data_IF_687563369105
#
_entry.id   IF_687563369105
#
_cell.length_a   1.000
_cell.length_b   1.000
_cell.length_c   1.000
_cell.angle_alpha   90.00
_cell.angle_beta   90.00
_cell.angle_gamma   90.00
#
_symmetry.space_group_name_H-M   'P 1'
#
loop_
_entity.id
_entity.type
_entity.pdbx_description
1 polymer ?
#
# COMPACT_ATOMS: atom_id res chain seq x y z
N UNK A 1 -14.82 -12.19 8.86
CA UNK A 1 -13.59 -12.89 9.27
C UNK A 1 -12.47 -12.11 9.58
N UNK A 2 -12.39 -11.39 10.83
CA UNK A 2 -10.92 -10.23 10.67
C UNK A 2 -9.43 -11.17 10.30
N UNK A 3 -9.02 -9.92 9.73
CA UNK A 3 -7.65 -10.31 9.13
C UNK A 3 -6.35 -11.02 10.33
N UNK A 4 -6.92 -10.04 11.67
CA UNK A 4 -6.31 -11.09 13.03
C UNK A 4 -6.68 -12.27 13.69
N UNK A 5 -8.12 -12.75 13.15
CA UNK A 5 -8.81 -13.73 13.43
C UNK A 5 -8.06 -14.75 12.24
N UNK A 6 -7.67 -14.59 11.56
CA UNK A 6 -7.73 -15.53 10.33
C UNK A 6 -5.95 -16.17 10.36
N UNK A 7 -5.37 -15.19 10.86
CA UNK A 7 -3.81 -15.30 11.65
C UNK A 7 -3.53 -16.60 12.16
N UNK A 8 -4.44 -16.60 12.99
CA UNK A 8 -4.70 -18.27 14.38
C UNK A 8 -4.75 -19.32 13.44
N UNK A 9 -5.16 -19.30 12.37
CA UNK A 9 -5.48 -20.82 11.62
C UNK A 9 -4.96 -21.17 10.76
N UNK A 10 -3.66 -20.26 10.64
CA UNK A 10 -2.88 -19.94 9.12
C UNK A 10 -1.60 -21.17 9.54
N UNK A 11 -1.72 -22.11 8.49
CA UNK A 11 -1.04 -23.12 8.29
C UNK A 11 0.02 -23.09 6.63
N UNK A 12 1.51 -23.96 7.30
CA UNK A 12 2.40 -24.14 7.80
C UNK A 12 2.79 -22.89 8.94
N UNK A 13 3.57 -22.82 9.96
CA UNK A 13 3.79 -22.02 11.30
C UNK A 13 4.90 -21.24 10.08
N UNK A 14 5.68 -20.57 9.23
CA UNK A 14 5.93 -19.83 8.31
C UNK A 14 5.21 -18.95 7.91
N UNK A 15 4.24 -19.75 7.13
CA UNK A 15 3.36 -18.60 6.81
C UNK A 15 2.14 -17.64 7.82
N UNK A 16 1.99 -18.58 8.73
CA UNK A 16 1.64 -17.34 10.20
C UNK A 16 2.48 -16.94 10.34
N UNK A 17 3.76 -16.75 10.75
CA UNK A 17 4.95 -15.63 11.04
C UNK A 17 5.04 -14.84 10.23
N UNK A 18 5.13 -15.03 9.03
CA UNK A 18 5.17 -13.67 8.05
C UNK A 18 4.00 -13.25 7.45
N UNK A 19 2.65 -13.57 8.19
CA UNK A 19 1.65 -12.50 8.11
C UNK A 19 1.18 -12.06 9.31
N UNK A 20 1.75 -12.82 10.68
CA UNK A 20 1.93 -12.13 11.98
C UNK A 20 2.56 -10.87 11.99
N UNK A 21 3.89 -11.00 11.35
CA UNK A 21 4.67 -9.22 11.13
C UNK A 21 4.25 -8.43 10.71
N UNK A 22 3.51 -9.08 9.77
CA UNK A 22 2.86 -7.74 8.66
C UNK A 22 1.86 -6.83 9.58
N UNK A 23 0.91 -8.14 10.13
CA UNK A 23 -0.26 -7.52 11.17
C UNK A 23 0.25 -6.80 12.23
N UNK A 24 1.27 -7.32 13.08
CA UNK A 24 1.84 -6.49 14.28
C UNK A 24 2.45 -5.54 13.83
N UNK A 25 3.31 -5.12 12.65
CA UNK A 25 4.59 -4.21 12.46
C UNK A 25 3.57 -2.91 11.53
N UNK A 26 2.96 -3.41 10.70
CA UNK A 26 2.97 -2.77 9.21
C UNK A 26 1.56 -2.31 8.93
N UNK A 27 0.47 -3.82 9.23
CA UNK A 27 -0.73 -3.35 8.92
C UNK A 27 -1.66 -2.26 10.04
N UNK A 28 -2.41 -0.88 9.05
CA UNK A 28 -2.98 -0.06 10.64
C UNK A 28 -2.09 0.80 10.82
N UNK A 29 -1.10 0.86 10.76
CA UNK A 29 0.40 1.97 11.72
C UNK A 29 0.18 2.74 10.42
N UNK A 30 0.31 3.63 10.57
CA UNK A 30 0.38 5.54 9.78
C UNK A 30 1.93 5.33 9.31
N UNK A 31 1.79 5.64 7.81
CA UNK A 31 3.25 5.80 7.51
C UNK A 31 3.34 7.54 7.06
N UNK A 32 4.56 7.60 7.85
CA UNK A 32 5.04 9.41 7.36
C UNK A 32 5.68 9.51 6.01
N UNK A 33 6.72 8.54 5.46
CA UNK A 33 7.36 8.35 4.42
C UNK A 33 6.82 8.43 3.23
N UNK A 34 6.80 8.98 2.15
CA UNK A 34 6.16 9.39 1.04
C UNK A 34 6.57 8.03 0.13
N UNK A 35 7.67 7.44 -0.08
CA UNK A 35 8.52 6.79 -0.46
C UNK A 35 7.79 5.16 -0.02
N UNK A 36 7.81 4.99 1.14
CA UNK A 36 6.75 3.86 1.80
C UNK A 36 5.02 3.59 1.42
N UNK A 37 4.83 4.92 1.53
CA UNK A 37 3.33 5.18 1.24
C UNK A 37 3.40 4.64 -0.35
N UNK A 38 4.03 5.30 -0.98
CA UNK A 38 3.65 4.95 -3.02
C UNK A 38 4.37 3.33 -2.80
N UNK A 39 5.46 2.59 -2.07
CA UNK A 39 5.40 1.38 -2.30
C UNK A 39 4.31 0.63 -1.47
N UNK A 40 3.10 0.83 -0.15
CA UNK A 40 2.56 0.12 0.16
C UNK A 40 1.52 0.01 -0.95
N UNK A 41 1.08 1.49 -1.89
CA UNK A 41 0.00 1.49 -2.82
C UNK A 41 0.80 0.59 -4.16
N UNK A 42 1.84 0.38 -4.34
CA UNK A 42 2.37 -0.18 -5.51
C UNK A 42 1.99 -2.03 -4.75
N UNK A 43 2.03 -2.30 -3.90
CA UNK A 43 2.29 -3.45 -3.52
C UNK A 43 0.32 -3.70 -3.41
N UNK A 44 -0.27 -2.85 -2.83
CA UNK A 44 -2.07 -3.44 -2.99
C UNK A 44 -2.50 -3.22 -4.36
N UNK A 45 -1.61 -2.40 -5.35
CA UNK A 45 -2.05 -2.70 -6.59
C UNK A 45 -1.48 -3.96 -7.10
N UNK A 46 -0.40 -4.14 -7.24
CA UNK A 46 0.01 -5.51 -7.33
C UNK A 46 -1.02 -7.08 -6.76
N UNK A 47 -1.01 -7.09 -5.92
CA UNK A 47 -2.07 -7.80 -4.96
C UNK A 47 -3.45 -8.11 -6.28
N UNK A 48 -3.80 -7.18 -6.60
CA UNK A 48 -4.97 -7.37 -6.94
C UNK A 48 -5.30 -9.12 -8.31
N UNK A 49 -5.82 -10.07 -7.65
CA UNK A 49 -6.01 -10.96 -8.24
C UNK A 49 -4.90 -12.52 -7.59
N UNK A 50 -4.37 -12.25 -7.16
CA UNK A 50 -2.90 -12.54 -6.02
C UNK A 50 -3.34 -12.78 -4.46
N UNK A 51 -2.92 -13.65 -3.57
CA UNK A 51 -3.13 -13.32 -2.01
C UNK A 51 -2.16 -12.74 -1.75
N UNK A 52 -2.40 -11.99 -1.10
CA UNK A 52 -1.23 -10.93 0.15
C UNK A 52 -0.20 -11.55 0.46
N UNK A 53 -0.50 -12.73 0.61
CA UNK A 53 1.36 -13.64 0.94
C UNK A 53 1.92 -14.03 -0.33
N UNK A 54 1.76 -13.96 -1.24
CA UNK A 54 2.63 -13.56 -2.72
C UNK A 54 3.32 -12.49 -2.62
N UNK A 55 2.61 -11.33 -2.32
CA UNK A 55 3.00 -9.83 -2.25
C UNK A 55 4.09 -9.75 -1.35
N UNK A 56 3.70 -10.17 0.13
CA UNK A 56 4.40 -10.55 1.46
C UNK A 56 6.22 -11.17 0.97
N UNK A 57 5.85 -11.90 0.05
CA UNK A 57 6.78 -12.84 -0.17
C UNK A 57 8.00 -12.08 -1.30
N UNK A 58 7.25 -11.20 -2.10
CA UNK A 58 7.87 -10.80 -3.21
C UNK A 58 8.51 -9.40 -3.09
N UNK A 59 8.32 -8.85 -1.60
CA UNK A 59 8.17 -7.23 -1.01
C UNK A 59 9.66 -6.79 -1.11
N UNK A 60 10.86 -7.63 -0.53
CA UNK A 60 12.30 -7.59 -1.06
C UNK A 60 12.34 -7.37 -2.70
N UNK A 61 12.25 -8.47 -3.30
CA UNK A 61 11.68 -8.44 -4.79
C UNK A 61 11.14 -6.58 -5.57
N UNK A 62 10.33 -6.29 -5.24
CA UNK A 62 9.39 -4.91 -5.14
C UNK A 62 10.29 -4.15 -4.59
N UNK A 63 11.09 -3.93 -3.50
CA UNK A 63 11.66 -3.27 -3.31
C UNK A 63 12.99 -2.88 -4.25
N UNK A 64 13.78 -3.83 -4.45
CA UNK A 64 14.82 -3.93 -5.42
C UNK A 64 14.68 -3.48 -6.71
N UNK A 65 13.25 -3.94 -6.80
CA UNK A 65 13.03 -3.74 -8.78
C UNK A 65 12.76 -2.23 -8.86
N UNK A 66 12.36 -1.38 -7.98
CA UNK A 66 11.42 -0.15 -8.04
C UNK A 66 12.34 0.43 -7.42
N UNK A 67 13.75 0.69 -7.11
CA UNK A 67 14.95 1.39 -6.20
C UNK A 67 14.39 1.53 -4.81
N UNK A 68 13.77 0.68 -4.23
CA UNK A 68 13.50 0.99 -2.86
C UNK A 68 12.35 2.02 -2.71
N UNK A 69 11.41 2.28 -3.80
CA UNK A 69 10.29 2.97 -4.12
C UNK A 69 10.48 4.20 -4.05
N UNK A 70 11.61 4.33 -4.28
CA UNK A 70 12.21 5.88 -4.88
C UNK A 70 11.15 6.57 -5.73
N UNK A 71 10.25 7.77 -5.50
CA UNK A 71 9.18 8.08 -6.11
C UNK A 71 10.05 8.93 -7.73
N UNK A 72 11.04 9.57 -7.19
CA UNK A 72 11.56 10.27 -8.05
C UNK A 72 12.34 9.77 -9.29
N UNK A 73 12.68 8.62 -8.61
CA UNK A 73 13.41 7.49 -9.64
C UNK A 73 12.51 6.62 -10.27
N UNK A 74 11.47 6.15 -9.57
CA UNK A 74 10.61 5.32 -10.42
C UNK A 74 9.25 6.39 -11.65
N UNK A 75 9.60 7.62 -10.99
CA UNK A 75 8.10 8.62 -12.06
C UNK A 75 9.67 8.87 -13.22
N UNK A 76 10.71 8.75 -13.15
CA UNK A 76 11.95 8.79 -14.36
C UNK A 76 11.84 7.63 -15.42
N UNK A 77 11.28 6.42 -15.02
CA UNK A 77 11.29 5.24 -15.73
C UNK A 77 11.15 5.41 -16.64
N UNK A 78 11.90 5.07 -17.96
CA UNK A 78 11.34 4.81 -19.17
C UNK A 78 11.19 3.72 -19.95
N UNK A 79 10.58 3.30 -21.10
CA UNK A 79 10.74 2.07 -21.60
C UNK A 79 11.62 1.07 -21.66
N UNK A 80 13.13 1.03 -21.53
CA UNK A 80 14.07 0.07 -21.34
C UNK A 80 13.46 -0.31 -19.34
N UNK A 81 13.16 0.26 -18.90
CA UNK A 81 12.90 0.06 -17.90
C UNK A 81 11.69 -0.91 -17.03
N UNK A 82 10.59 -0.28 -17.85
CA UNK A 82 9.23 -1.39 -17.92
C UNK A 82 9.43 -2.55 -18.74
N UNK A 83 10.70 -2.56 -19.82
CA UNK A 83 10.90 -3.93 -20.17
C UNK A 83 11.94 -4.87 -18.79
N UNK A 84 12.94 -4.10 -18.45
CA UNK A 84 13.53 -4.82 -17.20
C UNK A 84 12.93 -5.36 -16.26
N UNK A 85 11.70 -4.30 -16.15
CA UNK A 85 10.80 -5.12 -14.81
C UNK A 85 9.62 -6.25 -14.93
N UNK A 86 9.33 -5.98 -16.68
CA UNK A 86 8.33 -6.93 -17.20
C UNK A 86 9.52 -8.52 -17.40
N UNK A 87 10.22 -8.60 -17.13
CA UNK A 87 11.41 -9.61 -16.98
C UNK A 87 11.82 -10.28 -15.21
N UNK A 88 11.57 -9.14 -14.46
CA UNK A 88 12.26 -9.32 -13.34
C UNK A 88 11.00 -10.49 -12.96
N UNK A 89 11.77 -11.76 -12.24
CA UNK A 89 11.28 -12.92 -11.24
C UNK A 89 10.65 -12.47 -9.90
N UNK A 90 11.34 -11.14 -9.70
CA UNK A 90 11.08 -10.27 -8.32
C UNK A 90 10.13 -10.17 -7.77
N UNK A 91 9.29 -9.52 -8.95
CA UNK A 91 7.97 -8.96 -8.93
C UNK A 91 6.66 -9.72 -9.59
N UNK A 92 5.45 -8.97 -10.14
CA UNK A 92 4.51 -9.54 -10.60
C UNK A 92 4.44 -8.86 -12.12
N UNK A 93 5.05 -9.68 -12.76
CA UNK A 93 4.87 -9.59 -14.51
C UNK A 93 4.18 -9.20 -15.19
N UNK A 94 3.33 -8.20 -14.90
CA UNK A 94 2.23 -7.63 -15.25
C UNK A 94 2.27 -6.71 -16.29
N UNK A 95 2.19 -6.08 -17.38
CA UNK A 95 2.01 -4.98 -18.04
C UNK A 95 1.32 -3.35 -17.62
N UNK A 96 0.14 -3.99 -17.06
CA UNK A 96 -0.81 -3.18 -17.03
C UNK A 96 -0.67 -2.69 -15.06
N UNK A 97 0.39 -3.65 -14.23
CA UNK A 97 0.37 -3.29 -13.19
C UNK A 97 1.59 -2.53 -12.85
N UNK A 98 2.93 -2.72 -13.96
CA UNK A 98 3.91 -2.22 -13.92
C UNK A 98 3.97 -0.67 -14.55
N UNK A 99 3.04 -0.51 -15.77
CA UNK A 99 2.73 0.81 -15.79
C UNK A 99 1.79 1.75 -15.13
N UNK A 100 0.84 1.23 -14.11
CA UNK A 100 0.10 2.04 -13.01
C UNK A 100 1.41 2.59 -11.75
N UNK A 101 2.53 1.78 -11.27
CA UNK A 101 3.27 2.19 -10.29
C UNK A 101 4.16 3.63 -11.34
N UNK A 102 4.52 3.31 -12.40
CA UNK A 102 5.60 4.75 -13.01
C UNK A 102 4.36 5.79 -13.24
N UNK A 103 3.42 5.68 -13.51
CA UNK A 103 2.18 6.78 -14.07
C UNK A 103 1.90 7.04 -12.77
N UNK A 104 1.39 6.41 -11.52
CA UNK A 104 1.13 6.85 -10.00
C UNK A 104 2.66 7.07 -9.41
N UNK A 105 3.69 6.76 -9.52
CA UNK A 105 4.74 7.80 -9.28
C UNK A 105 5.09 9.69 -9.96
N UNK A 106 5.00 9.49 -11.21
CA UNK A 106 4.63 10.50 -12.09
C UNK A 106 3.54 11.41 -11.20
N UNK A 107 2.26 11.01 -10.93
CA UNK A 107 1.24 11.35 -10.46
C UNK A 107 1.66 12.20 -8.95
N UNK A 108 1.98 11.20 -8.54
CA UNK A 108 2.76 11.45 -6.95
C UNK A 108 3.75 12.65 -7.30
N UNK A 109 4.28 12.96 -8.03
CA UNK A 109 5.66 14.32 -8.10
C UNK A 109 4.78 15.19 -8.25
N UNK A 110 3.36 15.53 -9.14
CA UNK A 110 3.03 16.45 -9.28
C UNK A 110 1.98 16.93 -7.85
N UNK A 111 1.87 15.92 -7.70
CA UNK A 111 1.12 16.36 -5.96
C UNK A 111 1.64 17.07 -4.94
N UNK A 112 3.41 16.29 -4.42
CA UNK A 112 4.27 16.69 -3.81
C UNK A 112 4.74 18.14 -4.16
N UNK A 113 4.62 18.50 -5.62
CA UNK A 113 4.56 20.38 -5.68
C UNK A 113 3.28 20.63 -5.33
N UNK A 114 2.34 20.63 -5.43
CA UNK A 114 0.93 21.11 -4.83
C UNK A 114 0.70 21.15 -3.07
N UNK A 115 0.83 19.91 -2.64
CA UNK A 115 0.59 19.85 -1.38
C UNK A 115 1.80 19.77 -0.04
N UNK A 116 3.14 19.49 -1.17
CA UNK A 116 4.43 19.44 -0.51
C UNK A 116 4.34 17.88 -0.17
N UNK A 117 3.89 17.06 -0.28
CA UNK A 117 4.17 15.61 -0.05
C UNK A 117 2.71 14.89 -0.06
N UNK A 118 2.72 13.47 -0.98
CA UNK A 118 1.67 12.65 -0.97
C UNK A 118 0.92 12.40 0.29
N UNK A 119 1.74 12.22 1.64
CA UNK A 119 0.93 12.61 2.75
C UNK A 119 -0.13 13.85 3.21
N UNK A 120 0.67 14.53 2.90
CA UNK A 120 -0.35 15.60 3.22
C UNK A 120 -1.34 16.22 1.93
N UNK A 121 -0.94 15.24 0.97
CA UNK A 121 -2.14 15.28 -0.01
C UNK A 121 -3.31 14.17 0.35
N UNK A 122 -3.07 13.21 1.09
CA UNK A 122 -4.02 12.17 1.59
C UNK A 122 -4.33 13.10 2.94
N UNK A 123 -3.77 13.36 4.00
CA UNK A 123 -4.10 14.46 4.75
C UNK A 123 -5.34 15.62 4.56
N UNK A 124 -4.98 16.11 3.80
CA UNK A 124 -5.41 17.35 2.92
C UNK A 124 -7.10 17.17 2.60
N UNK A 125 -7.23 15.76 2.42
CA UNK A 125 -8.43 15.56 1.16
C UNK A 125 -8.81 14.06 2.65
N UNK A 126 -8.54 14.00 4.06
CA UNK A 126 -9.32 13.57 5.07
C UNK A 126 -9.95 14.74 5.62
N UNK A 127 -11.24 14.31 6.20
CA UNK A 127 -11.74 12.79 6.34
C UNK A 127 -12.65 12.94 4.95
N UNK A 128 -12.94 11.69 4.34
CA UNK A 128 -13.84 11.48 3.41
C UNK A 128 -14.22 9.39 3.98
N UNK A 129 -15.56 9.54 3.18
CA UNK A 129 -16.23 8.26 2.92
C UNK A 129 -15.72 7.26 2.32
N UNK A 130 -15.56 6.05 2.50
CA UNK A 130 -14.70 4.81 1.23
C UNK A 130 -15.45 5.43 -0.39
N UNK A 131 -16.61 5.41 -0.49
CA UNK A 131 -17.24 6.19 -1.99
C UNK A 131 -16.41 7.08 -2.36
N UNK A 132 -15.92 7.48 -1.92
CA UNK A 132 -15.66 9.34 -1.82
C UNK A 132 -14.20 9.54 -1.93
N UNK A 133 -13.36 8.54 -1.20
CA UNK A 133 -12.18 8.13 -1.94
C UNK A 133 -11.80 7.24 -3.03
N UNK A 134 -12.69 6.01 -2.77
CA UNK A 134 -12.65 5.30 -4.25
C UNK A 134 -12.83 6.76 -5.26
N UNK A 135 -14.03 7.09 -5.44
CA UNK A 135 -14.06 8.20 -6.88
C UNK A 135 -12.40 9.64 -6.43
N UNK A 136 -11.91 9.60 -5.72
CA UNK A 136 -10.52 10.44 -5.57
C UNK A 136 -9.49 9.92 -6.45
N UNK A 137 -9.33 8.68 -6.05
CA UNK A 137 -8.38 7.64 -6.00
C UNK A 137 -8.48 7.24 -7.53
N UNK A 138 -9.77 6.83 -7.94
CA UNK A 138 -10.21 6.76 -9.39
C UNK A 138 -9.70 7.47 -10.48
N UNK A 139 -9.59 8.96 -9.91
CA UNK A 139 -9.89 10.21 -10.94
C UNK A 139 -8.03 10.74 -10.76
N UNK A 140 -6.95 10.21 -10.18
CA UNK A 140 -6.05 10.82 -9.52
C UNK A 140 -5.38 9.53 -9.93
N UNK A 141 -5.23 8.42 -9.77
CA UNK A 141 -4.16 7.71 -9.90
C UNK A 141 -4.65 6.18 -10.87
N UNK A 142 -3.90 5.40 -11.21
CA UNK A 142 -4.27 4.21 -12.17
C UNK A 142 -4.03 2.84 -11.71
N UNK A 143 -4.94 2.12 -11.82
CA UNK A 143 -5.82 0.61 -11.20
C UNK A 143 -5.82 1.19 -9.87
N UNK A 144 -6.27 1.72 -9.09
CA UNK A 144 -6.58 1.71 -8.10
C UNK A 144 -8.04 1.71 -7.77
N UNK A 145 -8.71 0.19 -7.87
CA UNK A 145 -9.69 -0.35 -7.89
C UNK A 145 -10.52 -0.19 -6.49
N UNK A 146 -11.54 -0.21 -6.27
CA UNK A 146 -12.37 0.10 -4.69
C UNK A 146 -11.70 -0.92 -3.59
N UNK A 147 -11.30 -2.00 -4.07
CA UNK A 147 -10.53 -3.33 -3.06
C UNK A 147 -9.08 -2.63 -2.84
N UNK A 148 -8.69 -2.23 -3.81
CA UNK A 148 -7.16 -1.63 -3.75
C UNK A 148 -7.46 -0.29 -2.66
N UNK A 149 -8.08 0.80 -2.92
CA UNK A 149 -8.01 1.70 -2.47
C UNK A 149 -8.35 1.65 -0.92
N UNK A 150 -9.72 0.83 -0.53
CA UNK A 150 -10.09 -0.09 0.57
C UNK A 150 -8.93 -0.45 1.91
N UNK A 151 -8.18 -1.30 1.03
CA UNK A 151 -7.41 -1.76 1.79
C UNK A 151 -5.49 -1.35 1.79
N UNK A 152 -5.63 -0.30 0.65
CA UNK A 152 -4.65 0.74 0.77
C UNK A 152 -4.56 1.23 2.03
N UNK A 153 -6.03 2.16 2.32
CA UNK A 153 -6.33 3.16 3.10
C UNK A 153 -5.93 3.00 4.82
N UNK A 154 -6.76 1.39 5.10
CA UNK A 154 -6.76 0.99 6.12
C UNK A 154 -5.46 0.33 6.89
N UNK A 155 -4.41 -0.38 5.42
CA UNK A 155 -3.26 -0.50 5.90
C UNK A 155 -2.35 0.66 6.64
N UNK A 156 -2.68 1.57 5.96
CA UNK A 156 -1.75 2.97 6.29
C UNK A 156 -2.94 4.02 7.16
N UNK A 157 -3.61 3.32 7.97
CA UNK A 157 -4.55 4.13 9.32
C UNK A 157 -4.85 5.22 8.91
N UNK A 158 -5.89 5.12 7.24
CA UNK A 158 -6.80 6.54 7.00
C UNK A 158 -8.18 5.92 7.25
N UNK A 159 -8.19 4.63 7.30
CA UNK A 159 -9.68 3.85 7.50
C UNK A 159 -9.65 2.83 8.70
N UNK A 160 -10.77 2.90 9.23
CA UNK A 160 -10.99 1.78 10.56
C UNK A 160 -11.11 0.33 9.56
N UNK A 161 -10.17 -0.61 10.16
CA UNK A 161 -10.95 -2.48 9.75
C UNK A 161 -9.51 -2.70 10.16
N UNK A 162 -8.35 -2.12 9.79
CA UNK A 162 -7.15 -2.80 9.88
C UNK A 162 -7.28 -4.01 11.36
N UNK A 163 -7.80 -3.82 12.43
CA UNK A 163 -7.36 -4.61 13.53
C UNK A 163 -9.15 -4.58 14.17
N UNK A 164 -9.46 -5.72 14.51
CA UNK A 164 -10.25 -5.73 15.97
C UNK A 164 -10.63 -4.83 17.19
N UNK A 165 -11.07 -4.36 17.77
CA UNK A 165 -10.66 -3.88 19.19
C UNK A 165 -10.10 -5.28 20.14
N UNK A 166 -10.76 -6.61 20.09
CA UNK A 166 -10.02 -7.56 20.64
C UNK A 166 -8.91 -7.50 20.25
N UNK A 167 -8.18 -7.18 19.38
CA UNK A 167 -6.86 -7.68 18.82
C UNK A 167 -5.67 -7.14 19.63
N UNK A 168 -4.70 -7.90 20.15
CA UNK A 168 -3.41 -7.25 21.21
C UNK A 168 -2.78 -5.64 20.63
N UNK A 169 -2.95 -6.04 19.26
CA UNK A 169 -2.31 -4.50 18.11
C UNK A 169 -3.02 -3.76 17.89
N UNK A 170 -4.19 -3.78 18.66
CA UNK A 170 -5.29 -2.75 18.60
C UNK A 170 -5.07 -1.26 19.41
N UNK A 171 -4.54 -1.28 20.34
CA UNK A 171 -3.89 -0.26 21.47
C UNK A 171 -2.79 -0.39 21.05
N UNK A 172 -1.75 -0.83 20.41
CA UNK A 172 -0.27 -0.56 19.81
C UNK A 172 -0.65 0.69 18.56
N UNK A 173 -1.61 0.34 17.72
CA UNK A 173 -2.09 1.57 16.62
C UNK A 173 -2.94 2.50 17.19
N UNK A 174 -3.04 2.78 18.07
CA UNK A 174 -3.97 3.37 18.59
C UNK A 174 -3.12 4.63 19.17
N UNK A 175 -1.62 4.57 19.53
CA UNK A 175 -0.56 5.14 20.27
C UNK A 175 -0.17 5.71 19.19
N UNK A 176 0.23 5.50 17.93
CA UNK A 176 0.66 5.59 16.88
C UNK A 176 -0.39 6.74 16.11
N UNK A 177 -1.58 7.25 16.56
CA UNK A 177 -2.36 8.25 16.36
C UNK A 177 -2.65 8.06 14.91
N UNK A 178 -3.62 7.23 14.57
CA UNK A 178 -4.26 6.65 12.74
C UNK A 178 -5.02 7.87 12.72
N UNK A 179 -5.40 8.46 11.60
CA UNK A 179 -5.92 9.26 10.78
C UNK A 179 -7.57 9.09 11.30
N UNK A 180 -7.84 7.68 11.37
CA UNK A 180 -8.90 7.37 11.40
C UNK A 180 -9.65 7.59 12.63
N UNK A 181 -8.83 8.06 13.64
CA UNK A 181 -9.09 8.09 14.95
C UNK A 181 -8.94 9.72 15.24
N UNK A 182 -8.26 10.60 14.65
CA UNK A 182 -8.52 11.92 14.72
C UNK A 182 -9.50 12.83 14.41
N UNK A 183 -9.97 13.73 15.04
CA UNK A 183 -11.49 14.27 15.47
C UNK A 183 -11.77 14.95 14.00
#
# INVERSE_FOLDING_TARGET
MSYCAAIEGMQPESRRELHKRYHDKHYGFPIHDDNELFGRLVMEINQAGLSWETILKKEEGFRKAYDDFDIQKVASYGESDRERLLTDSGIIRNKLKVNAAIENAKTIVELQKEFGSFEKWLEHHHPKTLPEWMKLFKKTFKFTGGEIVNEFLMSIGYLKGSHAESCPVYDEVLKHDPMWNKP
#
